data_IF_480458744986
#
_entry.id   IF_480458744986
#
_cell.length_a   1.000
_cell.length_b   1.000
_cell.length_c   1.000
_cell.angle_alpha   90.00
_cell.angle_beta   90.00
_cell.angle_gamma   90.00
#
_symmetry.space_group_name_H-M   'P 1'
#
loop_
_entity.id
_entity.type
_entity.pdbx_description
1 polymer ?
#
# COMPACT_ATOMS: atom_id res chain seq x y z
N UNK A 1 -5.30 8.14 3.37
CA UNK A 1 -4.44 7.94 4.48
C UNK A 1 -3.84 6.89 3.98
N UNK A 2 -2.44 7.37 4.05
CA UNK A 2 -1.29 6.42 3.50
C UNK A 2 -0.18 5.95 4.99
N UNK A 3 -0.53 6.52 6.29
CA UNK A 3 0.12 5.84 7.55
C UNK A 3 -1.02 5.58 7.87
N UNK A 4 0.13 4.68 9.50
CA UNK A 4 -1.11 4.39 10.44
C UNK A 4 -0.38 2.31 10.69
N UNK A 5 -1.03 1.81 11.48
CA UNK A 5 -0.87 0.35 12.11
C UNK A 5 -1.41 -0.66 11.23
N UNK A 6 -2.27 -0.03 10.24
CA UNK A 6 -3.19 -1.31 9.19
C UNK A 6 -2.02 -1.79 8.10
N UNK A 7 -1.54 -0.57 7.56
CA UNK A 7 -0.40 -0.54 6.38
C UNK A 7 0.97 -1.15 6.90
N UNK A 8 1.32 -0.66 7.92
CA UNK A 8 2.57 -1.66 8.69
C UNK A 8 2.16 -2.70 8.77
N UNK A 9 1.31 -3.74 9.31
CA UNK A 9 1.03 -4.35 9.68
C UNK A 9 1.00 -5.84 8.68
N UNK A 10 -0.05 -5.31 7.46
CA UNK A 10 -0.16 -5.36 6.00
C UNK A 10 1.63 -6.23 5.51
N UNK A 11 2.56 -4.98 5.71
CA UNK A 11 3.73 -4.79 4.95
C UNK A 11 4.68 -6.09 5.80
N UNK A 12 4.75 -5.59 7.25
CA UNK A 12 4.96 -6.72 8.18
C UNK A 12 4.71 -8.44 8.12
N UNK A 13 3.31 -8.78 7.63
CA UNK A 13 2.79 -9.44 7.04
C UNK A 13 3.86 -10.50 6.08
N UNK A 14 3.75 -9.61 4.89
CA UNK A 14 4.39 -9.76 3.38
C UNK A 14 5.93 -10.33 3.53
N UNK A 15 6.42 -9.51 4.58
CA UNK A 15 7.57 -9.30 4.81
C UNK A 15 8.40 -10.93 5.49
N UNK A 16 7.24 -11.01 6.46
CA UNK A 16 7.27 -12.58 7.37
C UNK A 16 7.69 -13.45 6.58
N UNK A 17 6.99 -13.26 5.02
CA UNK A 17 7.57 -14.55 4.50
C UNK A 17 9.02 -14.74 4.18
N UNK A 18 9.78 -13.69 3.86
CA UNK A 18 11.38 -13.39 3.53
C UNK A 18 12.01 -13.19 4.72
N UNK A 19 12.17 -14.54 5.56
CA UNK A 19 12.82 -14.35 6.68
C UNK A 19 14.11 -14.19 6.53
N UNK A 20 14.31 -13.11 7.18
CA UNK A 20 15.52 -12.47 7.79
C UNK A 20 16.36 -11.20 8.22
N UNK A 21 14.91 -10.67 7.44
CA UNK A 21 15.47 -8.81 7.28
C UNK A 21 14.64 -7.93 7.78
N UNK A 22 14.05 -8.05 9.31
CA UNK A 22 13.40 -6.78 9.80
C UNK A 22 13.84 -5.37 9.78
N UNK A 23 14.66 -4.87 8.91
CA UNK A 23 15.19 -3.33 8.33
C UNK A 23 13.99 -2.97 8.04
N UNK A 24 13.86 -2.07 9.18
CA UNK A 24 12.68 -0.63 9.04
C UNK A 24 12.81 -0.09 7.49
N UNK A 25 13.83 0.11 6.70
CA UNK A 25 13.81 0.55 5.41
C UNK A 25 13.01 -0.22 4.54
N UNK A 26 13.00 -1.72 4.21
CA UNK A 26 12.61 -2.45 3.67
C UNK A 26 11.05 -2.51 4.15
N UNK A 27 10.37 -2.23 5.31
CA UNK A 27 9.33 -2.54 5.56
C UNK A 27 8.10 -1.19 5.45
N UNK A 28 9.14 0.02 5.28
CA UNK A 28 8.60 1.44 5.00
C UNK A 28 8.33 1.41 3.43
N UNK A 29 9.81 0.32 2.80
CA UNK A 29 9.22 0.58 1.57
C UNK A 29 7.94 -0.50 0.43
N UNK A 30 8.15 -1.65 1.47
CA UNK A 30 7.06 -2.66 1.26
C UNK A 30 5.10 -1.72 1.54
N UNK A 31 5.35 -1.01 2.74
CA UNK A 31 4.55 0.07 3.07
C UNK A 31 3.69 0.60 2.15
N UNK A 32 4.93 1.56 1.52
CA UNK A 32 4.73 2.31 0.30
C UNK A 32 4.59 1.86 -1.18
N UNK A 33 4.92 0.83 -1.41
CA UNK A 33 4.66 0.49 -2.42
C UNK A 33 3.06 0.05 -2.55
N UNK A 34 2.64 -0.85 -1.10
CA UNK A 34 1.38 -1.27 -1.22
C UNK A 34 0.28 -0.09 -0.80
N UNK A 35 0.63 0.92 -0.59
CA UNK A 35 -0.38 2.19 -0.83
C UNK A 35 -0.62 2.38 -2.13
N UNK A 36 0.56 2.25 -3.06
CA UNK A 36 0.57 3.29 -4.36
C UNK A 36 -0.75 2.35 -4.98
N UNK A 37 -0.14 0.87 -4.80
CA UNK A 37 -0.68 -0.14 -5.27
C UNK A 37 -2.57 -0.31 -5.39
N UNK A 38 -2.91 0.10 -4.14
CA UNK A 38 -4.22 -0.13 -3.52
C UNK A 38 -4.69 1.46 -3.74
N UNK A 39 -3.92 2.77 -4.23
CA UNK A 39 -4.52 3.80 -4.58
C UNK A 39 -4.67 3.68 -5.79
N UNK A 40 -3.90 3.22 -6.88
CA UNK A 40 -3.87 2.93 -7.95
C UNK A 40 -5.69 1.99 -8.76
N UNK A 41 -5.46 1.03 -7.53
CA UNK A 41 -7.06 -0.27 -7.34
C UNK A 41 -8.38 0.51 -7.15
N UNK A 42 -8.06 1.69 -6.32
CA UNK A 42 -9.33 2.49 -6.11
C UNK A 42 -9.58 3.05 -7.22
N UNK A 43 -8.74 4.15 -7.40
CA UNK A 43 -8.87 4.96 -8.41
C UNK A 43 -9.57 4.21 -9.72
N UNK A 44 -8.60 3.36 -10.18
CA UNK A 44 -9.42 2.65 -11.53
C UNK A 44 -11.46 1.77 -10.78
N UNK A 45 -11.05 1.23 -10.01
CA UNK A 45 -12.87 1.38 -9.60
C UNK A 45 -13.34 2.62 -9.27
N UNK A 46 -13.00 3.35 -8.62
CA UNK A 46 -13.66 4.65 -8.95
C UNK A 46 -13.68 5.64 -10.04
N UNK A 47 -12.94 5.07 -10.87
CA UNK A 47 -12.99 5.61 -12.77
C UNK A 47 -14.71 4.79 -12.85
N UNK A 48 -14.26 3.40 -12.67
CA UNK A 48 -15.58 1.88 -13.35
C UNK A 48 -16.99 2.87 -12.65
N UNK A 49 -17.19 3.36 -12.11
CA UNK A 49 -18.23 4.01 -11.51
C UNK A 49 -18.55 5.24 -11.77
N UNK A 50 -17.99 5.54 -12.38
CA UNK A 50 -18.25 7.24 -13.20
C UNK A 50 -17.77 8.77 -12.39
N UNK A 51 -17.36 8.37 -11.36
CA UNK A 51 -16.93 9.41 -10.32
C UNK A 51 -16.13 9.95 -10.89
N UNK A 52 -16.53 11.16 -10.97
CA UNK A 52 -15.51 12.70 -11.81
C UNK A 52 -14.69 13.20 -10.32
N UNK A 53 -13.43 12.76 -10.58
CA UNK A 53 -12.32 13.67 -10.16
C UNK A 53 -11.02 14.03 -10.52
N UNK A 54 -10.32 14.78 -9.86
CA UNK A 54 -9.00 15.17 -10.46
C UNK A 54 -7.73 14.30 -9.87
N UNK A 55 -7.77 13.19 -11.12
CA UNK A 55 -6.74 12.02 -10.93
C UNK A 55 -5.48 12.36 -11.12
N UNK A 56 -4.66 13.43 -11.06
CA UNK A 56 -3.73 13.73 -11.42
C UNK A 56 -2.67 13.97 -10.55
#
# INVERSE_FOLDING_TARGET
DCHGLPIELKALQENKRNSNDKDRIIVRKLARQFATEALEKQKQDFQSWGILADWN
#
